data_IF_972910058754
#
_entry.id   IF_972910058754
#
_cell.length_a   1.000
_cell.length_b   1.000
_cell.length_c   1.000
_cell.angle_alpha   90.00
_cell.angle_beta   90.00
_cell.angle_gamma   90.00
#
_symmetry.space_group_name_H-M   'P 1'
#
loop_
_entity.id
_entity.type
_entity.pdbx_description
1 polymer ?
#
# COMPACT_ATOMS: atom_id res chain seq x y z
N UNK A 1 9.61 -3.90 4.49
CA UNK A 1 8.82 -4.40 5.81
C UNK A 1 10.00 -4.21 7.19
N UNK A 2 9.67 -3.06 7.83
CA UNK A 2 10.45 -2.81 9.08
C UNK A 2 10.03 -3.72 10.02
N UNK A 3 10.94 -4.74 10.48
CA UNK A 3 10.05 -5.89 12.24
C UNK A 3 10.87 -5.32 13.17
N UNK A 4 10.24 -5.56 14.04
CA UNK A 4 10.92 -5.54 15.88
C UNK A 4 10.47 -6.56 15.98
N UNK A 5 11.76 -7.19 17.06
CA UNK A 5 11.82 -8.38 18.10
C UNK A 5 11.60 -8.07 19.22
N UNK A 6 10.93 -9.12 20.04
CA UNK A 6 10.93 -9.03 21.54
C UNK A 6 11.40 -10.16 22.18
N UNK A 7 12.15 -10.77 22.98
CA UNK A 7 12.00 -12.06 23.77
C UNK A 7 12.36 -11.72 25.08
N UNK A 8 12.18 -12.78 26.12
CA UNK A 8 12.26 -12.97 27.28
C UNK A 8 12.44 -13.65 28.19
N UNK A 9 13.64 -14.72 27.19
CA UNK A 9 14.62 -15.49 27.94
C UNK A 9 16.06 -15.21 26.87
N UNK A 10 17.15 -15.80 27.72
CA UNK A 10 18.40 -15.97 26.90
C UNK A 10 18.52 -16.73 25.29
N UNK A 11 17.55 -17.70 25.20
CA UNK A 11 17.43 -18.91 24.60
C UNK A 11 16.49 -17.82 23.53
N UNK A 12 15.14 -17.42 24.26
CA UNK A 12 14.49 -16.85 22.72
C UNK A 12 15.10 -15.62 22.20
N UNK A 13 16.19 -14.86 22.72
CA UNK A 13 17.22 -13.74 22.65
C UNK A 13 18.18 -14.39 21.88
N UNK A 14 18.73 -15.29 21.67
CA UNK A 14 19.59 -16.17 20.89
C UNK A 14 18.73 -16.20 19.42
N UNK A 15 17.43 -16.89 19.25
CA UNK A 15 16.37 -17.10 18.31
C UNK A 15 16.02 -16.28 17.93
N UNK A 16 15.80 -15.06 18.43
CA UNK A 16 15.61 -13.51 17.79
C UNK A 16 16.46 -12.98 17.24
N UNK A 17 18.11 -12.91 17.38
CA UNK A 17 18.81 -12.72 16.72
C UNK A 17 19.06 -13.38 15.37
N UNK A 18 18.82 -15.10 15.75
CA UNK A 18 19.43 -15.32 14.46
C UNK A 18 18.39 -14.72 13.57
N UNK A 19 16.99 -14.99 13.87
CA UNK A 19 15.72 -14.22 12.86
C UNK A 19 15.84 -13.05 12.40
N UNK A 20 16.39 -12.06 12.86
CA UNK A 20 16.82 -10.69 12.75
C UNK A 20 18.17 -10.57 11.62
N UNK A 21 19.00 -11.27 11.78
CA UNK A 21 19.55 -11.55 10.53
C UNK A 21 19.39 -12.05 9.34
N UNK A 22 18.11 -12.49 9.13
CA UNK A 22 17.55 -13.45 7.98
C UNK A 22 16.47 -11.83 7.11
N UNK A 23 16.19 -11.56 8.55
CA UNK A 23 14.91 -10.98 8.18
C UNK A 23 15.03 -9.20 9.32
N UNK A 24 16.05 -8.12 9.03
CA UNK A 24 16.66 -7.41 9.44
C UNK A 24 15.30 -6.63 10.37
N UNK A 25 15.99 -6.19 11.54
CA UNK A 25 15.00 -5.57 12.75
C UNK A 25 15.28 -5.27 13.67
N UNK A 26 14.90 -4.48 14.69
CA UNK A 26 15.50 -4.53 15.91
C UNK A 26 15.14 -5.44 17.03
N UNK A 27 15.89 -5.73 17.78
CA UNK A 27 16.04 -6.88 18.68
C UNK A 27 15.82 -6.14 20.20
N UNK A 28 14.88 -6.64 21.01
CA UNK A 28 14.88 -6.08 22.57
C UNK A 28 14.58 -7.64 23.30
N UNK A 29 15.22 -7.41 24.71
CA UNK A 29 14.70 -8.19 25.53
C UNK A 29 13.61 -7.40 26.43
N UNK A 30 12.34 -8.53 26.97
CA UNK A 30 11.32 -7.97 27.71
C UNK A 30 12.22 -8.52 29.37
N UNK A 31 11.88 -8.03 29.79
CA UNK A 31 11.78 -8.21 31.93
C UNK A 31 12.10 -7.18 32.62
N UNK A 32 12.39 -7.79 33.66
CA UNK A 32 13.16 -6.69 34.91
C UNK A 32 14.44 -6.44 34.39
N UNK A 33 15.32 -6.80 33.79
CA UNK A 33 16.45 -6.10 33.21
C UNK A 33 16.37 -5.67 32.02
N UNK A 34 15.55 -5.33 31.11
CA UNK A 34 15.05 -4.81 29.72
C UNK A 34 14.46 -4.21 29.45
N UNK A 35 13.47 -4.01 28.31
CA UNK A 35 12.82 -3.06 28.02
C UNK A 35 11.08 -3.42 28.64
N UNK A 36 10.30 -2.46 29.00
CA UNK A 36 8.79 -2.63 29.53
C UNK A 36 8.36 -3.16 28.42
N UNK A 37 7.42 -4.49 28.63
CA UNK A 37 6.83 -5.06 26.92
C UNK A 37 5.70 -3.71 27.12
N UNK A 38 4.71 -3.27 27.91
CA UNK A 38 4.02 -2.22 27.13
C UNK A 38 4.10 -1.11 26.66
N UNK A 39 5.42 -0.75 27.11
CA UNK A 39 5.93 0.92 26.41
C UNK A 39 6.63 0.00 25.14
N UNK A 40 7.14 -0.64 25.18
CA UNK A 40 8.30 -1.55 23.73
C UNK A 40 7.03 -1.85 22.92
N UNK A 41 5.45 -2.47 23.20
CA UNK A 41 4.48 -2.64 22.23
C UNK A 41 3.72 -1.42 22.05
N UNK A 42 3.55 -0.57 23.20
CA UNK A 42 3.22 0.87 22.32
C UNK A 42 4.02 1.20 21.45
N UNK A 43 5.09 1.42 21.53
CA UNK A 43 5.95 2.54 20.16
C UNK A 43 6.36 1.79 19.29
N UNK A 44 6.27 0.20 18.87
CA UNK A 44 6.96 -0.51 18.07
C UNK A 44 4.98 -0.81 17.10
N UNK A 45 4.49 -0.87 17.99
CA UNK A 45 2.79 -0.84 17.51
C UNK A 45 2.62 0.23 16.39
N UNK A 46 3.02 1.13 16.79
CA UNK A 46 2.90 2.62 15.61
C UNK A 46 4.12 2.80 14.85
N UNK A 47 5.02 2.33 14.91
CA UNK A 47 6.00 2.43 14.13
C UNK A 47 6.83 1.50 13.18
N UNK A 48 6.30 0.18 13.57
CA UNK A 48 6.96 -1.29 13.12
C UNK A 48 5.66 -1.71 12.17
N UNK A 49 6.45 -2.23 10.78
CA UNK A 49 5.16 -2.69 9.80
C UNK A 49 5.23 -4.53 10.71
N UNK A 50 6.14 -4.76 11.40
CA UNK A 50 6.14 -6.31 12.16
C UNK A 50 6.56 -6.32 13.78
N UNK A 51 6.04 -6.85 14.42
CA UNK A 51 6.46 -7.14 15.94
C UNK A 51 6.36 -8.44 15.85
N UNK A 52 7.34 -9.21 16.19
CA UNK A 52 8.02 -10.57 16.50
C UNK A 52 8.09 -10.98 17.85
N UNK A 53 7.25 -11.29 18.69
CA UNK A 53 7.30 -12.12 19.63
C UNK A 53 8.21 -13.63 20.00
N UNK A 54 8.99 -13.59 20.40
CA UNK A 54 9.80 -15.11 20.88
C UNK A 54 9.76 -15.34 22.33
N UNK A 55 8.27 -15.97 22.53
CA UNK A 55 8.19 -16.29 23.90
C UNK A 55 6.51 -17.03 23.74
N UNK A 56 5.86 -16.94 25.10
CA UNK A 56 4.25 -17.55 24.70
C UNK A 56 3.42 -16.44 24.32
N UNK A 57 2.34 -17.75 23.26
CA UNK A 57 1.44 -16.55 22.58
C UNK A 57 0.73 -15.58 23.52
N UNK A 58 0.45 -16.62 24.40
CA UNK A 58 -0.50 -15.38 25.64
C UNK A 58 0.15 -13.73 25.97
N UNK A 59 1.21 -14.19 25.78
CA UNK A 59 2.21 -13.28 26.29
C UNK A 59 2.04 -11.75 25.49
N UNK A 60 2.42 -12.08 23.79
CA UNK A 60 1.91 -11.37 22.78
C UNK A 60 0.29 -11.17 22.43
N UNK A 61 -0.37 -11.67 22.63
CA UNK A 61 -1.64 -11.78 22.75
C UNK A 61 -2.70 -10.46 23.61
N UNK A 62 -1.98 -10.35 24.88
CA UNK A 62 -2.40 -9.33 25.89
C UNK A 62 -1.30 -7.81 26.06
N UNK A 63 -0.33 -8.51 25.33
CA UNK A 63 0.80 -7.11 25.00
C UNK A 63 -0.09 -6.26 23.61
N UNK A 64 -0.90 -6.69 22.90
CA UNK A 64 -0.94 -5.82 21.54
C UNK A 64 -2.54 -5.86 21.71
N UNK A 65 -3.47 -6.17 22.33
CA UNK A 65 -4.85 -6.13 22.41
C UNK A 65 -5.48 -4.59 23.03
N UNK A 66 -4.72 -4.03 23.76
CA UNK A 66 -4.86 -2.61 24.01
C UNK A 66 -4.76 -2.01 22.50
N UNK A 67 -4.13 -1.96 21.47
CA UNK A 67 -3.64 -1.34 20.18
C UNK A 67 -4.35 -2.01 18.78
N UNK A 68 -5.04 -3.35 19.24
CA UNK A 68 -5.95 -3.50 17.85
C UNK A 68 -7.04 -2.64 17.20
N UNK A 69 -7.44 -2.23 16.33
CA UNK A 69 -7.90 -1.50 15.62
C UNK A 69 -8.60 -2.34 14.28
N UNK A 70 -8.01 -2.56 13.15
CA UNK A 70 -7.86 -2.93 12.31
C UNK A 70 -7.02 -3.88 11.12
N UNK A 71 -7.55 -5.07 10.81
CA UNK A 71 -6.83 -5.87 9.47
C UNK A 71 -6.24 -5.00 8.62
N UNK A 72 -6.47 -3.81 7.99
CA UNK A 72 -5.86 -2.98 7.29
C UNK A 72 -4.99 -2.50 7.57
N UNK A 73 -5.13 -1.86 8.87
CA UNK A 73 -3.95 -0.33 9.84
C UNK A 73 -3.16 -0.99 11.06
N UNK A 74 -3.27 -2.30 11.25
CA UNK A 74 -2.52 -3.14 12.64
C UNK A 74 -1.10 -3.69 11.09
N UNK A 75 -0.23 -3.64 12.65
CA UNK A 75 1.44 -4.49 12.22
C UNK A 75 0.61 -5.49 12.02
N UNK A 76 1.63 -6.26 11.24
CA UNK A 76 1.85 -7.92 11.06
C UNK A 76 2.16 -8.41 12.82
N UNK A 77 1.88 -9.36 13.16
CA UNK A 77 2.13 -9.99 14.17
C UNK A 77 2.59 -11.51 14.12
N UNK A 78 3.85 -11.36 14.57
CA UNK A 78 3.98 -12.89 14.70
C UNK A 78 4.72 -13.78 16.09
N UNK A 79 4.14 -14.92 16.19
CA UNK A 79 4.67 -15.74 17.75
C UNK A 79 5.62 -16.98 17.13
N UNK A 80 7.00 -16.44 17.86
CA UNK A 80 7.62 -18.02 18.06
C UNK A 80 7.68 -18.53 19.77
N UNK A 81 7.25 -19.81 19.63
CA UNK A 81 8.16 -20.12 20.87
C UNK A 81 9.66 -20.11 21.02
N UNK A 82 9.92 -19.71 22.37
CA UNK A 82 11.02 -19.89 22.71
C UNK A 82 12.14 -21.22 22.03
N UNK A 83 11.77 -22.50 21.71
CA UNK A 83 12.61 -23.21 21.07
C UNK A 83 12.31 -23.35 19.80
N UNK A 84 11.40 -22.48 18.76
CA UNK A 84 11.46 -22.05 17.40
C UNK A 84 10.67 -23.48 16.73
N UNK A 85 9.77 -24.38 17.84
CA UNK A 85 9.02 -25.18 16.80
C UNK A 85 7.67 -24.94 15.90
N UNK A 86 7.61 -23.62 16.24
CA UNK A 86 5.93 -22.60 15.80
C UNK A 86 6.15 -21.27 15.48
N UNK A 87 5.45 -20.88 14.41
CA UNK A 87 6.00 -19.65 14.19
C UNK A 87 3.89 -19.53 13.77
N UNK A 88 3.82 -18.58 14.65
CA UNK A 88 2.43 -18.16 14.69
C UNK A 88 1.88 -16.74 14.21
N UNK A 89 1.26 -16.63 12.68
CA UNK A 89 0.64 -15.44 12.80
C UNK A 89 -0.56 -14.77 13.20
N UNK A 90 -0.38 -14.06 14.06
CA UNK A 90 -1.74 -13.95 15.21
C UNK A 90 -2.59 -12.47 14.79
N UNK A 91 -2.17 -11.58 14.19
CA UNK A 91 -2.44 -10.69 13.55
C UNK A 91 -2.16 -10.33 12.31
N UNK A 92 -2.78 -9.40 11.26
CA UNK A 92 -2.55 -8.80 10.67
C UNK A 92 -2.33 -10.06 9.04
N UNK A 93 -3.06 -11.46 9.24
CA UNK A 93 -2.55 -12.14 8.54
C UNK A 93 -2.09 -12.03 6.61
N UNK A 94 -2.64 -11.59 6.09
CA UNK A 94 -3.15 -11.27 4.36
C UNK A 94 -2.65 -10.07 4.06
N UNK A 95 -3.40 -9.02 4.87
CA UNK A 95 -3.09 -7.40 4.11
C UNK A 95 -1.48 -7.30 5.04
N UNK A 96 -1.51 -7.45 6.03
CA UNK A 96 -0.52 -7.19 7.08
C UNK A 96 0.91 -7.85 6.91
N UNK A 97 0.43 -8.95 5.88
CA UNK A 97 1.80 -9.87 5.49
C UNK A 97 2.70 -10.90 6.62
N UNK A 98 1.43 -11.11 7.73
CA UNK A 98 2.10 -11.68 8.97
C UNK A 98 2.28 -13.54 8.70
N UNK A 99 1.16 -13.77 7.64
CA UNK A 99 1.29 -15.38 7.46
C UNK A 99 2.49 -15.77 6.61
N UNK A 100 2.97 -15.01 5.44
CA UNK A 100 4.18 -14.85 4.99
C UNK A 100 5.40 -14.69 5.35
N UNK A 101 5.30 -13.87 6.44
CA UNK A 101 6.29 -13.70 7.20
C UNK A 101 6.33 -14.65 8.44
N UNK A 102 5.20 -15.55 8.98
CA UNK A 102 5.61 -16.54 9.50
C UNK A 102 5.94 -17.76 8.95
N UNK A 103 5.90 -17.81 7.59
CA UNK A 103 6.69 -19.14 6.71
C UNK A 103 8.17 -18.45 6.18
N UNK A 104 8.53 -17.36 6.39
CA UNK A 104 9.75 -16.91 6.06
C UNK A 104 10.60 -17.16 7.74
N UNK A 105 10.18 -16.79 8.75
CA UNK A 105 10.48 -17.10 10.12
C UNK A 105 10.56 -18.26 9.94
N UNK A 106 10.10 -19.05 9.58
CA UNK A 106 9.83 -20.59 10.46
C UNK A 106 10.86 -21.10 9.25
N UNK A 107 11.14 -21.15 7.66
CA UNK A 107 12.49 -21.56 7.12
C UNK A 107 13.54 -21.19 7.89
N UNK A 108 13.85 -20.15 8.37
CA UNK A 108 14.87 -19.81 8.84
C UNK A 108 15.73 -20.60 10.12
N UNK A 109 14.29 -20.82 10.79
CA UNK A 109 14.54 -21.68 12.34
C UNK A 109 13.87 -23.15 12.31
N UNK A 110 13.55 -23.66 10.98
CA UNK A 110 13.35 -25.10 10.54
C UNK A 110 11.33 -24.89 11.16
N UNK A 111 11.21 -23.78 12.27
CA UNK A 111 9.43 -24.28 12.69
C UNK A 111 8.78 -24.61 11.63
N UNK A 112 7.27 -24.74 12.53
CA UNK A 112 6.69 -25.66 11.52
C UNK A 112 5.78 -24.04 11.45
N UNK A 113 5.16 -23.32 10.35
CA UNK A 113 4.45 -22.32 10.17
C UNK A 113 2.86 -22.49 10.42
N UNK A 114 2.23 -22.09 11.25
CA UNK A 114 1.04 -22.25 12.07
C UNK A 114 -0.15 -21.45 11.57
N UNK A 115 -0.07 -21.61 10.09
CA UNK A 115 -1.56 -20.58 9.32
C UNK A 115 -3.19 -21.16 9.20
N UNK A 116 -3.72 -20.55 9.60
CA UNK A 116 -5.22 -20.54 10.72
C UNK A 116 -6.07 -20.54 9.33
N UNK A 117 -5.79 -19.24 8.94
CA UNK A 117 -6.82 -18.43 7.75
C UNK A 117 -7.58 -19.21 6.58
N UNK A 118 -8.66 -19.27 6.65
CA UNK A 118 -9.54 -20.56 5.91
C UNK A 118 -9.36 -20.38 4.94
N UNK A 119 -8.92 -19.03 3.91
CA UNK A 119 -8.53 -19.43 2.54
C UNK A 119 -7.69 -20.07 2.23
N UNK A 120 -6.51 -19.73 3.22
CA UNK A 120 -5.31 -20.57 3.02
C UNK A 120 -5.13 -21.92 2.70
N UNK A 121 -5.94 -22.78 4.03
CA UNK A 121 -6.32 -23.71 4.41
C UNK A 121 -7.32 -24.56 3.05
N UNK A 122 -8.12 -23.76 2.76
CA UNK A 122 -8.61 -24.59 1.21
C UNK A 122 -8.06 -24.38 0.44
N UNK A 123 -7.26 -23.47 -0.12
CA UNK A 123 -6.98 -23.10 -1.77
C UNK A 123 -7.52 -22.22 -2.17
N UNK A 124 -8.50 -21.61 -1.43
CA UNK A 124 -9.74 -20.64 -2.16
C UNK A 124 -8.91 -19.35 -2.57
N UNK A 125 -8.88 -18.81 -3.50
CA UNK A 125 -8.62 -17.40 -4.09
C UNK A 125 -8.93 -15.79 -3.02
N UNK A 126 -7.85 -15.52 -2.45
CA UNK A 126 -7.46 -14.52 -1.58
C UNK A 126 -7.61 -13.33 -2.10
N UNK A 127 -8.37 -12.66 -2.47
CA UNK A 127 -8.66 -10.97 -3.42
C UNK A 127 -7.23 -9.85 -2.72
N UNK A 128 -7.75 -10.19 -1.06
CA UNK A 128 -6.68 -9.44 -0.13
C UNK A 128 -5.02 -9.59 -0.51
N UNK A 129 -4.78 -11.09 -0.81
CA UNK A 129 -3.67 -11.31 -1.31
C UNK A 129 -3.01 -10.91 -2.61
N UNK A 130 -4.03 -11.13 -3.41
CA UNK A 130 -3.80 -10.70 -4.54
C UNK A 130 -4.05 -9.28 -5.08
N UNK A 131 -4.44 -8.06 -4.18
CA UNK A 131 -4.38 -7.00 -4.23
C UNK A 131 -3.21 -6.66 -3.67
N UNK A 132 -2.24 -7.00 -2.52
CA UNK A 132 -0.98 -6.78 -1.89
C UNK A 132 -0.13 -7.36 -3.37
N UNK A 133 -0.10 -8.43 -4.04
CA UNK A 133 0.49 -9.07 -5.01
C UNK A 133 0.68 -8.26 -6.27
N UNK A 134 -0.59 -7.52 -6.43
CA UNK A 134 -0.66 -6.45 -7.62
C UNK A 134 -0.24 -4.76 -7.17
N UNK A 135 0.30 -4.84 -5.84
CA UNK A 135 0.54 -3.47 -5.69
C UNK A 135 -0.78 -2.59 -5.41
N UNK A 136 -1.89 -3.01 -5.06
CA UNK A 136 -3.13 -2.12 -5.03
C UNK A 136 -3.35 -1.95 -3.52
N UNK A 137 -3.65 -0.59 -3.10
CA UNK A 137 -4.85 -0.34 -2.32
C UNK A 137 -6.35 -0.86 -2.17
N UNK A 138 -6.43 -1.36 -0.55
CA UNK A 138 -7.86 -2.15 -0.82
C UNK A 138 -8.67 -0.61 -0.45
N UNK A 139 -9.69 -0.23 -1.28
CA UNK A 139 -10.17 1.04 -0.40
C UNK A 139 -11.24 0.64 0.48
N UNK A 140 -12.26 -0.59 0.26
CA UNK A 140 -13.04 -1.08 1.17
C UNK A 140 -12.64 -2.26 2.21
N UNK A 141 -11.61 -2.29 3.15
CA UNK A 141 -11.48 -3.53 3.80
C UNK A 141 -12.60 -4.35 4.23
N UNK A 142 -13.52 -3.73 4.82
CA UNK A 142 -14.61 -4.42 5.21
C UNK A 142 -15.48 -5.49 4.15
N UNK A 143 -14.99 -5.24 2.62
CA UNK A 143 -15.95 -5.87 2.44
C UNK A 143 -15.41 -7.44 1.55
N UNK A 144 -14.04 -7.21 1.80
CA UNK A 144 -12.87 -8.75 1.43
C UNK A 144 -13.94 -9.58 2.08
N UNK A 145 -14.93 -9.57 3.18
CA UNK A 145 -15.49 -10.68 3.51
C UNK A 145 -16.34 -11.56 3.05
N UNK A 146 -17.06 -10.41 2.05
CA UNK A 146 -18.19 -10.82 1.10
C UNK A 146 -17.81 -11.44 -0.19
N UNK A 147 -16.27 -11.31 -0.83
CA UNK A 147 -15.76 -11.58 -1.54
C UNK A 147 -15.40 -13.21 -1.14
N UNK A 148 -14.70 -12.93 -0.05
CA UNK A 148 -13.95 -14.81 0.45
C UNK A 148 -15.06 -15.21 1.27
N UNK A 149 -15.94 -15.02 1.66
CA UNK A 149 -17.11 -15.67 2.03
C UNK A 149 -17.68 -16.44 0.91
N UNK A 150 -18.07 -15.47 -0.12
CA UNK A 150 -18.72 -16.29 -1.24
C UNK A 150 -18.10 -17.32 -1.77
N UNK A 151 -16.45 -16.91 -1.98
CA UNK A 151 -15.98 -18.33 -2.64
C UNK A 151 -15.75 -19.46 -1.22
N UNK A 152 -15.62 -19.05 -0.41
CA UNK A 152 -15.58 -20.47 0.89
C UNK A 152 -16.48 -21.19 0.76
N UNK A 153 -18.00 -20.19 0.49
CA UNK A 153 -19.11 -21.16 0.21
C UNK A 153 -19.18 -21.67 -1.12
N UNK A 154 -18.61 -21.81 -1.59
CA UNK A 154 -18.43 -22.52 -3.00
C UNK A 154 -19.20 -21.39 -4.53
N UNK A 155 -19.40 -20.33 -3.99
CA UNK A 155 -19.77 -19.50 -5.17
C UNK A 155 -19.30 -18.58 -5.81
N UNK A 156 -19.48 -18.81 -7.37
CA UNK A 156 -18.90 -17.52 -7.77
C UNK A 156 -19.03 -16.12 -7.53
N UNK A 157 -18.00 -15.47 -7.75
CA UNK A 157 -17.33 -14.01 -7.36
C UNK A 157 -17.36 -13.38 -8.92
N UNK A 158 -17.45 -12.21 -9.18
CA UNK A 158 -17.52 -11.43 -10.45
C UNK A 158 -16.43 -10.52 -10.20
N UNK A 159 -15.92 -10.05 -11.62
CA UNK A 159 -14.73 -8.95 -11.71
C UNK A 159 -14.72 -7.96 -12.63
N UNK A 160 -14.71 -6.58 -12.39
CA UNK A 160 -14.23 -5.64 -13.39
C UNK A 160 -12.87 -5.25 -13.31
N UNK A 161 -12.32 -4.98 -14.10
CA UNK A 161 -11.19 -4.25 -14.16
C UNK A 161 -10.98 -3.19 -15.76
N UNK A 162 -10.57 -2.34 -15.14
CA UNK A 162 -9.55 -0.97 -16.33
C UNK A 162 -8.60 -2.10 -16.92
N UNK A 163 -7.35 -2.87 -16.32
CA UNK A 163 -6.17 -3.03 -17.55
C UNK A 163 -6.96 -5.27 -17.88
N UNK A 164 -6.22 -4.80 -18.84
CA UNK A 164 -6.28 -7.26 -18.93
C UNK A 164 -5.60 -7.55 -18.09
N UNK A 165 -6.26 -8.68 -17.26
CA UNK A 165 -5.31 -9.04 -15.82
C UNK A 165 -4.91 -10.81 -16.60
N UNK A 166 -3.48 -10.69 -16.99
CA UNK A 166 -3.04 -11.54 -17.99
C UNK A 166 -3.25 -13.01 -16.75
N UNK A 167 -3.17 -14.35 -17.77
CA UNK A 167 -3.11 -15.66 -16.96
C UNK A 167 -4.92 -16.28 -17.02
N UNK A 168 -5.37 -17.09 -16.55
CA UNK A 168 -6.51 -17.68 -16.06
C UNK A 168 -6.61 -17.24 -14.29
N UNK A 169 -8.34 -16.79 -14.84
CA UNK A 169 -8.47 -16.29 -13.33
C UNK A 169 -8.37 -17.41 -12.18
N UNK A 170 -8.39 -17.38 -11.06
CA UNK A 170 -8.29 -18.16 -10.36
C UNK A 170 -10.23 -19.27 -10.19
N UNK A 171 -10.24 -20.61 -9.96
CA UNK A 171 -11.63 -21.03 -9.60
C UNK A 171 -12.78 -19.97 -8.89
N UNK A 172 -13.55 -19.78 -9.48
CA UNK A 172 -14.80 -19.22 -8.78
C UNK A 172 -14.37 -17.89 -9.26
N UNK A 173 -13.72 -17.40 -9.41
CA UNK A 173 -13.88 -15.97 -10.58
C UNK A 173 -14.07 -15.68 -11.82
N UNK A 174 -14.93 -15.05 -12.30
CA UNK A 174 -15.33 -14.69 -13.72
C UNK A 174 -15.71 -12.92 -13.47
N UNK A 175 -15.46 -12.92 -15.43
CA UNK A 175 -15.79 -11.35 -15.51
C UNK A 175 -17.30 -11.19 -15.44
N UNK A 176 -17.29 -10.15 -14.72
CA UNK A 176 -18.66 -9.60 -14.73
C UNK A 176 -19.21 -8.72 -15.80
N UNK A 177 -20.48 -9.17 -16.09
CA UNK A 177 -21.27 -8.83 -17.23
C UNK A 177 -21.36 -7.59 -17.73
N UNK A 178 -21.14 -6.73 -16.71
CA UNK A 178 -21.08 -5.48 -16.99
C UNK A 178 -20.34 -4.60 -15.57
N UNK A 179 -19.87 -3.39 -15.19
CA UNK A 179 -19.02 -3.29 -13.71
C UNK A 179 -19.53 -3.17 -12.75
N UNK A 180 -20.80 -2.59 -12.98
CA UNK A 180 -21.81 -1.99 -11.61
C UNK A 180 -22.19 -3.55 -11.25
N UNK A 181 -21.67 -4.91 -11.68
CA UNK A 181 -22.26 -6.04 -11.61
C UNK A 181 -20.86 -7.06 -10.69
N UNK A 182 -20.11 -5.62 -10.56
CA UNK A 182 -18.62 -6.35 -10.03
C UNK A 182 -18.72 -7.04 -8.47
N UNK A 183 -18.12 -7.85 -8.16
CA UNK A 183 -17.86 -8.52 -6.50
C UNK A 183 -16.69 -7.26 -6.00
N UNK A 184 -16.03 -7.26 -6.90
CA UNK A 184 -14.69 -6.65 -6.71
C UNK A 184 -13.66 -5.76 -8.12
N UNK A 185 -13.25 -4.72 -7.77
CA UNK A 185 -12.79 -4.10 -9.38
C UNK A 185 -11.54 -3.50 -8.88
N UNK A 186 -11.34 -3.86 -10.09
CA UNK A 186 -9.44 -3.00 -10.16
C UNK A 186 -9.53 -1.76 -10.88
N UNK A 187 -9.56 -1.03 -10.13
CA UNK A 187 -9.90 0.35 -10.83
C UNK A 187 -9.25 1.67 -9.87
N UNK A 188 -8.69 3.17 -10.67
CA UNK A 188 -8.85 4.36 -10.25
C UNK A 188 -9.72 4.93 -10.01
N UNK A 189 -10.77 4.93 -10.62
CA UNK A 189 -12.05 5.48 -10.73
C UNK A 189 -12.93 4.83 -10.04
N UNK A 190 -12.91 4.15 -8.66
CA UNK A 190 -13.98 3.26 -7.54
C UNK A 190 -15.42 3.83 -7.98
N UNK A 191 -16.54 3.41 -8.47
CA UNK A 191 -18.31 3.65 -8.33
C UNK A 191 -18.84 2.27 -7.77
N UNK A 192 -20.06 2.90 -7.66
CA UNK A 192 -20.80 1.66 -6.59
C UNK A 192 -20.22 1.13 -5.47
N UNK A 193 -20.66 -0.14 -5.64
CA UNK A 193 -21.02 -0.92 -3.97
C UNK A 193 -19.73 -2.19 -4.11
N UNK A 194 -18.72 -2.43 -5.28
CA UNK A 194 -17.99 -3.39 -5.23
C UNK A 194 -16.69 -3.20 -4.06
N UNK A 195 -15.65 -4.08 -3.72
CA UNK A 195 -14.52 -4.28 -3.31
C UNK A 195 -13.80 -3.37 -4.29
N UNK A 196 -12.95 -2.40 -3.99
CA UNK A 196 -12.13 -1.77 -5.03
C UNK A 196 -10.77 -2.09 -4.93
N UNK A 197 -9.94 -2.25 -5.34
CA UNK A 197 -8.28 -2.72 -5.37
C UNK A 197 -8.12 -1.26 -6.39
N UNK A 198 -7.15 -0.49 -5.57
CA UNK A 198 -6.67 0.31 -6.38
C UNK A 198 -5.22 0.74 -6.49
N UNK A 199 -4.61 0.34 -7.55
CA UNK A 199 -3.40 0.42 -8.38
C UNK A 199 -2.46 1.52 -7.60
N UNK A 200 -1.21 1.02 -6.77
CA UNK A 200 -0.52 2.52 -6.73
C UNK A 200 0.41 2.17 -7.87
N UNK A 201 0.00 3.39 -8.86
CA UNK A 201 1.00 3.91 -10.28
C UNK A 201 0.38 4.84 -10.88
N UNK A 202 -0.40 5.82 -9.94
CA UNK A 202 -0.66 7.02 -10.35
C UNK A 202 0.98 7.91 -10.13
N UNK A 203 1.09 9.40 -10.64
CA UNK A 203 1.61 10.06 -9.92
C UNK A 203 1.11 11.52 -10.32
N UNK A 204 0.87 12.32 -8.96
CA UNK A 204 0.26 13.42 -9.12
C UNK A 204 1.32 14.31 -9.59
N UNK A 205 0.77 15.09 -11.04
CA UNK A 205 1.65 16.67 -11.26
C UNK A 205 0.61 17.60 -10.55
N UNK A 206 1.90 18.88 -10.22
CA UNK A 206 1.14 19.95 -9.48
C UNK A 206 1.97 20.83 -10.05
N UNK A 207 0.86 22.17 -9.99
CA UNK A 207 1.38 23.49 -10.46
C UNK A 207 0.65 24.37 -9.75
N UNK A 208 0.87 25.32 -9.03
CA UNK A 208 0.79 26.35 -7.92
C UNK A 208 1.22 27.71 -7.85
N UNK A 209 1.02 28.94 -7.95
CA UNK A 209 1.49 30.17 -7.13
C UNK A 209 2.74 30.37 -6.12
N UNK A 210 3.32 30.88 -5.85
CA UNK A 210 4.32 31.01 -5.04
C UNK A 210 3.16 31.73 -3.76
N UNK A 211 3.82 30.60 -2.97
CA UNK A 211 2.90 31.23 -1.75
C UNK A 211 1.52 30.36 -1.42
N UNK A 212 1.08 29.75 -2.26
CA UNK A 212 0.31 28.53 -2.03
C UNK A 212 0.60 27.55 -0.68
N UNK A 213 -0.48 27.97 0.10
CA UNK A 213 -0.59 27.06 1.41
C UNK A 213 -0.95 25.71 0.74
N UNK A 214 -0.62 24.88 2.12
CA UNK A 214 -1.19 23.63 2.08
C UNK A 214 -2.36 22.84 1.99
N UNK A 215 -3.03 23.87 2.63
CA UNK A 215 -4.64 23.70 2.89
C UNK A 215 -5.42 24.19 1.42
N UNK A 216 -4.36 25.15 1.08
CA UNK A 216 -5.21 25.28 -0.40
C UNK A 216 -5.13 24.44 -1.65
N UNK A 217 -3.53 23.89 -1.57
CA UNK A 217 -3.60 21.98 -2.34
C UNK A 217 -4.69 21.55 -1.59
N UNK A 218 -4.65 20.96 -0.54
CA UNK A 218 -5.77 19.89 -0.29
C UNK A 218 -7.37 20.10 -0.88
N UNK A 219 -7.39 21.86 -0.21
CA UNK A 219 -8.90 21.56 -1.03
C UNK A 219 -9.22 21.30 -2.64
N UNK A 220 -8.13 21.91 -2.94
CA UNK A 220 -7.82 21.67 -4.50
C UNK A 220 -7.83 20.24 -4.93
N UNK A 221 -6.99 19.53 -4.15
CA UNK A 221 -7.02 18.05 -4.66
C UNK A 221 -7.86 17.14 -4.43
N UNK A 222 -8.88 17.53 -3.15
CA UNK A 222 -10.10 16.88 -2.98
C UNK A 222 -11.34 17.37 -4.06
N UNK A 223 -11.46 18.37 -4.65
CA UNK A 223 -12.14 18.93 -5.36
C UNK A 223 -11.65 18.52 -6.78
N UNK A 224 -10.46 17.91 -6.88
CA UNK A 224 -10.18 17.55 -8.13
C UNK A 224 -10.27 15.45 -8.09
N UNK A 225 -10.45 15.11 -6.89
CA UNK A 225 -10.65 13.69 -6.76
C UNK A 225 -12.10 13.52 -6.89
N UNK A 226 -13.14 14.40 -6.58
CA UNK A 226 -14.06 14.17 -6.38
C UNK A 226 -14.55 14.53 -7.76
N UNK A 227 -14.65 15.81 -8.60
CA UNK A 227 -14.60 15.98 -9.82
C UNK A 227 -14.57 14.57 -11.29
N UNK A 228 -12.71 14.12 -10.75
CA UNK A 228 -12.60 13.24 -11.57
C UNK A 228 -13.39 11.18 -10.66
N UNK A 229 -13.75 11.62 -9.70
CA UNK A 229 -13.77 10.11 -8.93
C UNK A 229 -12.69 9.14 -9.01
N UNK A 230 -11.38 9.95 -8.67
CA UNK A 230 -10.17 9.38 -8.66
C UNK A 230 -9.60 9.19 -7.34
N UNK A 231 -9.23 7.83 -7.43
CA UNK A 231 -9.08 6.93 -5.60
C UNK A 231 -7.83 7.40 -5.21
N UNK A 232 -7.53 8.90 -4.45
CA UNK A 232 -5.98 8.80 -3.94
C UNK A 232 -4.87 8.01 -3.40
N UNK A 233 -5.58 7.06 -3.08
CA UNK A 233 -4.65 5.93 -2.85
C UNK A 233 -3.66 5.65 -3.99
N UNK A 234 -4.60 5.51 -5.14
CA UNK A 234 -3.61 5.28 -6.52
C UNK A 234 -2.22 6.32 -6.47
N UNK A 235 -2.24 6.90 -5.71
CA UNK A 235 -0.73 7.85 -6.34
C UNK A 235 0.60 7.56 -5.29
N UNK A 236 1.20 7.70 -5.96
CA UNK A 236 2.41 7.18 -5.40
C UNK A 236 3.57 7.59 -5.02
N UNK A 237 3.53 9.38 -5.72
CA UNK A 237 4.49 10.54 -6.13
C UNK A 237 3.86 11.33 -6.11
N UNK A 238 4.33 13.01 -5.79
CA UNK A 238 3.61 14.12 -6.74
C UNK A 238 5.14 14.28 -7.72
N UNK A 239 4.69 15.26 -8.75
CA UNK A 239 5.67 15.63 -9.69
C UNK A 239 5.78 17.43 -10.14
N UNK A 240 6.56 17.95 -10.35
CA UNK A 240 6.49 19.76 -10.03
C UNK A 240 7.71 20.06 -11.09
N UNK A 241 7.47 21.21 -11.74
CA UNK A 241 9.23 21.91 -11.89
C UNK A 241 10.24 22.43 -10.56
N UNK A 242 11.85 22.43 -10.77
CA UNK A 242 12.71 22.86 -9.99
C UNK A 242 12.27 24.16 -9.43
N UNK A 243 11.79 24.96 -10.09
CA UNK A 243 11.26 26.38 -9.16
C UNK A 243 9.83 26.05 -8.30
N UNK A 244 9.93 25.45 -7.91
CA UNK A 244 8.85 24.89 -6.75
C UNK A 244 9.42 24.42 -5.70
N UNK A 245 10.67 23.99 -5.57
CA UNK A 245 11.26 22.98 -4.98
C UNK A 245 11.51 23.89 -3.32
N UNK A 246 11.26 24.88 -3.07
CA UNK A 246 11.17 25.85 -1.98
C UNK A 246 10.01 25.99 -1.42
N UNK A 247 9.01 26.06 -2.11
CA UNK A 247 7.44 26.19 -2.09
C UNK A 247 6.76 25.30 -0.40
N UNK A 248 6.80 25.84 0.43
CA UNK A 248 6.61 25.25 1.76
C UNK A 248 5.37 24.62 1.85
N UNK A 249 4.07 25.15 1.36
CA UNK A 249 3.13 24.43 1.67
C UNK A 249 3.01 23.46 0.73
N UNK A 250 4.08 23.06 -0.61
CA UNK A 250 3.57 21.88 -1.46
C UNK A 250 4.60 20.81 -1.20
N UNK A 251 5.73 21.62 0.00
CA UNK A 251 6.25 20.51 0.90
C UNK A 251 5.26 19.97 2.08
N UNK A 252 4.50 20.56 3.01
CA UNK A 252 3.79 20.49 3.91
C UNK A 252 2.57 19.30 3.31
N UNK A 253 2.00 19.96 1.84
CA UNK A 253 0.93 18.76 1.50
C UNK A 253 1.41 18.11 0.58
N UNK A 254 2.88 17.22 0.70
CA UNK A 254 3.05 15.73 -0.13
C UNK A 254 3.86 15.14 1.31
N UNK A 255 3.85 15.94 2.11
CA UNK A 255 4.38 15.15 3.50
C UNK A 255 3.05 14.82 4.45
N UNK A 256 1.91 15.64 4.34
CA UNK A 256 0.30 14.89 5.05
C UNK A 256 -0.19 13.80 3.83
N UNK A 257 0.87 13.38 2.95
CA UNK A 257 0.09 12.36 2.15
C UNK A 257 1.68 10.89 1.97
N UNK A 258 2.68 11.49 2.86
CA UNK A 258 3.85 10.76 2.54
C UNK A 258 4.33 10.38 0.95
N UNK A 259 3.50 11.41 0.41
CA UNK A 259 4.45 11.33 -0.75
C UNK A 259 5.66 11.83 -1.31
N UNK A 260 6.61 11.14 -1.99
CA UNK A 260 7.67 11.56 -2.52
C UNK A 260 7.54 12.65 -3.28
N UNK A 261 8.58 13.43 -3.37
CA UNK A 261 8.77 14.86 -4.73
C UNK A 261 9.67 14.79 -5.50
N UNK A 262 9.26 14.71 -6.84
CA UNK A 262 10.09 14.87 -7.76
C UNK A 262 10.28 16.25 -8.40
N UNK A 263 11.32 16.63 -8.88
CA UNK A 263 11.92 17.89 -9.31
C UNK A 263 12.12 17.69 -10.76
N UNK A 264 11.70 19.00 -12.00
CA UNK A 264 12.42 18.98 -13.00
C UNK A 264 12.93 20.02 -13.57
N UNK A 265 13.89 20.09 -14.41
CA UNK A 265 13.94 21.56 -14.78
C UNK A 265 13.27 21.53 -16.44
N UNK A 266 13.07 22.76 -16.75
CA UNK A 266 12.18 23.24 -18.09
C UNK A 266 12.69 22.53 -18.78
N UNK A 267 14.01 22.33 -18.90
CA UNK A 267 14.44 21.15 -20.38
C UNK A 267 14.41 19.98 -20.45
N UNK A 268 13.70 19.15 -18.80
CA UNK A 268 14.09 18.01 -18.61
C UNK A 268 12.33 18.28 -18.91
N UNK A 269 11.63 18.84 -18.47
CA UNK A 269 9.73 19.26 -19.26
C UNK A 269 9.66 18.94 -20.53
N UNK A 270 10.29 19.52 -21.34
CA UNK A 270 10.37 19.44 -22.58
C UNK A 270 10.61 18.39 -22.94
N UNK A 271 11.01 17.32 -22.73
CA UNK A 271 11.54 15.88 -23.45
C UNK A 271 10.22 15.08 -23.12
N UNK A 272 9.13 14.98 -22.12
CA UNK A 272 8.16 14.77 -22.11
C UNK A 272 7.06 14.33 -22.89
N UNK A 273 7.11 13.38 -23.51
CA UNK A 273 6.51 12.52 -24.75
C UNK A 273 4.71 12.79 -24.48
N UNK A 274 4.09 12.84 -25.41
CA UNK A 274 2.28 13.11 -25.54
C UNK A 274 1.76 14.29 -25.74
N UNK A 275 0.37 14.35 -25.53
CA UNK A 275 0.23 15.82 -26.06
C UNK A 275 -0.50 16.52 -25.00
N UNK A 276 0.20 17.91 -24.91
CA UNK A 276 -0.21 18.22 -23.47
C UNK A 276 -0.95 19.54 -23.73
N UNK A 277 -1.60 20.21 -22.47
CA UNK A 277 -2.66 21.74 -22.54
C UNK A 277 -1.44 22.85 -22.38
N UNK A 278 -1.64 23.36 -23.72
CA UNK A 278 -0.61 24.39 -23.72
C UNK A 278 -0.95 25.41 -23.20
N UNK A 279 -0.45 26.44 -22.66
CA UNK A 279 -0.40 27.91 -22.03
C UNK A 279 0.37 28.20 -21.97
N UNK A 280 0.17 29.91 -22.91
CA UNK A 280 1.26 30.93 -23.00
C UNK A 280 1.66 31.42 -21.63
N UNK A 281 0.94 31.74 -20.62
CA UNK A 281 1.36 32.28 -19.63
C UNK A 281 2.08 31.39 -18.43
N UNK A 282 2.25 30.06 -18.47
CA UNK A 282 2.89 29.45 -17.94
C UNK A 282 4.32 29.20 -18.73
N UNK A 283 4.30 29.52 -20.15
CA UNK A 283 5.61 29.28 -21.00
C UNK A 283 6.18 30.62 -20.63
N UNK A 284 5.43 31.64 -20.36
CA UNK A 284 6.74 32.86 -20.31
C UNK A 284 7.09 33.01 -19.28
N UNK A 285 6.81 32.09 -17.80
CA UNK A 285 7.13 32.30 -16.20
C UNK A 285 8.53 31.00 -16.60
N UNK A 286 7.66 30.08 -16.83
CA UNK A 286 8.51 28.77 -16.28
C UNK A 286 9.80 28.33 -17.87
N UNK A 287 9.40 28.80 -18.86
CA UNK A 287 10.18 28.67 -20.29
C UNK A 287 9.06 26.89 -20.89
N UNK A 288 8.34 26.00 -20.22
CA UNK A 288 7.51 25.24 -20.69
C UNK A 288 5.83 25.63 -21.11
N UNK A 289 5.43 25.14 -21.68
CA UNK A 289 4.00 25.34 -22.19
C UNK A 289 3.24 24.74 -20.62
N UNK A 290 3.46 23.66 -20.25
CA UNK A 290 2.40 22.76 -19.35
C UNK A 290 3.64 22.38 -18.00
N UNK A 291 3.48 22.31 -17.48
CA UNK A 291 4.46 21.55 -16.07
C UNK A 291 4.13 20.75 -15.19
N UNK A 292 2.46 20.85 -15.05
CA UNK A 292 1.24 19.30 -13.92
C UNK A 292 1.83 18.16 -15.23
N UNK A 293 1.32 18.92 -15.90
CA UNK A 293 1.38 17.14 -17.16
C UNK A 293 2.51 16.30 -17.29
N UNK A 294 3.36 17.39 -18.01
CA UNK A 294 4.86 16.86 -18.31
C UNK A 294 5.39 16.71 -17.07
N UNK A 295 5.61 17.19 -16.31
CA UNK A 295 6.22 16.45 -14.67
C UNK A 295 5.32 15.36 -14.21
N UNK A 296 4.14 14.93 -14.16
CA UNK A 296 3.59 13.61 -13.78
C UNK A 296 4.07 12.57 -14.98
N UNK A 297 3.88 12.98 -16.31
CA UNK A 297 4.36 12.31 -17.29
C UNK A 297 5.78 11.35 -17.25
N UNK A 298 6.37 12.36 -16.73
CA UNK A 298 8.33 12.18 -16.68
C UNK A 298 7.99 11.18 -15.38
N UNK A 299 7.77 11.71 -14.44
CA UNK A 299 7.98 11.36 -13.17
C UNK A 299 6.86 9.51 -13.24
N UNK A 300 5.99 9.87 -13.36
CA UNK A 300 5.18 8.18 -14.22
C UNK A 300 6.01 7.25 -15.33
N UNK A 301 7.36 7.68 -16.06
CA UNK A 301 7.33 7.36 -17.26
C UNK A 301 6.68 6.25 -18.22
N UNK A 302 5.27 7.20 -17.51
CA UNK A 302 4.19 6.77 -18.60
C UNK A 302 3.19 7.45 -19.77
N UNK A 303 1.94 7.44 -18.98
CA UNK A 303 0.62 7.88 -20.03
C UNK A 303 0.17 9.13 -19.14
N UNK A 304 -0.39 10.14 -19.49
CA UNK A 304 -1.53 11.05 -18.98
C UNK A 304 -2.75 10.02 -18.87
N UNK A 305 -3.37 10.36 -17.74
CA UNK A 305 -4.44 9.98 -17.44
C UNK A 305 -5.63 10.76 -17.40
N UNK A 306 -5.30 11.68 -16.32
CA UNK A 306 -6.25 12.95 -16.41
C UNK A 306 -5.54 14.31 -16.49
N UNK A 307 -5.78 14.65 -17.79
CA UNK A 307 -5.41 15.81 -18.47
C UNK A 307 -5.25 17.19 -17.14
N UNK A 308 -4.84 18.48 -17.28
CA UNK A 308 -4.53 19.09 -16.44
C UNK A 308 -5.69 19.64 -16.15
N UNK A 309 -5.96 19.74 -14.76
CA UNK A 309 -7.75 20.43 -14.07
C UNK A 309 -7.27 21.34 -13.40
N UNK A 310 -7.46 22.61 -13.47
CA UNK A 310 -7.36 24.15 -12.68
C UNK A 310 -8.37 24.44 -11.96
N UNK A 311 -7.84 25.28 -10.45
CA UNK A 311 -8.66 25.73 -9.91
C UNK A 311 -8.06 26.80 -8.53
N UNK A 312 -8.71 27.91 -8.87
CA UNK A 312 -8.08 28.50 -7.69
C UNK A 312 -6.32 29.08 -7.45
N UNK A 313 -5.82 29.34 -9.34
CA UNK A 313 -4.43 29.19 -9.21
C UNK A 313 -3.29 27.95 -8.89
N UNK A 314 -4.27 26.70 -8.31
CA UNK A 314 -3.58 25.25 -8.55
C UNK A 314 -4.13 24.77 -10.12
N UNK A 315 -2.65 23.72 -10.34
CA UNK A 315 -3.17 23.01 -11.25
C UNK A 315 -2.65 20.99 -11.11
N UNK A 316 -3.37 20.37 -11.64
CA UNK A 316 -3.55 19.18 -10.96
C UNK A 316 -3.19 18.41 -12.30
N UNK A 317 -2.64 17.29 -12.84
CA UNK A 317 -2.70 16.69 -13.25
C UNK A 317 -1.96 15.24 -13.05
N UNK A 318 -2.42 14.08 -13.52
CA UNK A 318 -2.14 12.56 -13.42
C UNK A 318 -1.88 11.87 -14.62
N UNK A 319 -0.81 10.96 -14.30
CA UNK A 319 0.04 10.17 -15.29
C UNK A 319 0.05 8.77 -14.78
N UNK A 320 0.05 7.46 -15.21
CA UNK A 320 0.12 6.52 -14.69
C UNK A 320 1.24 5.82 -15.32
N UNK A 321 2.40 4.98 -14.96
CA UNK A 321 3.25 4.28 -14.40
C UNK A 321 2.38 3.01 -15.29
N UNK A 322 3.44 2.30 -16.16
CA UNK A 322 2.41 1.19 -16.37
C UNK A 322 2.29 0.10 -15.85
N UNK A 323 1.53 -0.71 -16.01
CA UNK A 323 0.81 -1.87 -15.06
C UNK A 323 0.91 -2.92 -15.92
N UNK A 324 0.60 -3.79 -15.88
CA UNK A 324 0.41 -5.05 -16.19
C UNK A 324 -0.03 -6.38 -14.82
N UNK A 325 -0.80 -6.34 -14.32
CA UNK A 325 -2.10 -7.35 -13.32
C UNK A 325 -1.94 -8.57 -14.20
N UNK A 326 -1.77 -9.52 -13.05
CA UNK A 326 -1.75 -11.44 -13.68
C UNK A 326 -2.55 -11.65 -12.48
N UNK A 327 -3.20 -12.98 -12.72
CA UNK A 327 -3.84 -13.90 -11.54
C UNK A 327 -3.17 -14.12 -10.74
N UNK A 328 -1.39 -14.39 -10.46
CA UNK A 328 -0.87 -15.14 -9.52
C UNK A 328 -1.27 -14.60 -8.38
N UNK A 329 -1.37 -15.26 -6.94
CA UNK A 329 -1.84 -14.41 -5.85
C UNK A 329 -1.13 -15.37 -4.78
N UNK A 330 -0.81 -16.49 -4.85
CA UNK A 330 0.54 -17.21 -3.65
C UNK A 330 1.56 -17.01 -4.68
N UNK A 331 2.39 -17.53 -3.52
CA UNK A 331 4.18 -17.14 -3.75
C UNK A 331 4.34 -18.70 -4.47
N UNK A 332 3.83 -19.37 -4.17
CA UNK A 332 4.79 -20.96 -4.83
C UNK A 332 3.92 -21.48 -6.40
N UNK A 333 2.92 -20.31 -6.90
CA UNK A 333 2.76 -20.59 -8.71
C UNK A 333 3.89 -20.49 -9.21
N UNK A 334 4.28 -20.83 -10.28
CA UNK A 334 5.33 -21.14 -11.43
C UNK A 334 5.11 -19.46 -12.24
#
# INVERSE_FOLDING_TARGET
MTCAYIAFTARGLALAQQLAAACPGSVARGGADGVRLTDWTAAQFAQSDALIFVGAAGIAVRAIAPYCRSKAADPAVVVLDEGGRFAIPLLSGHLGGANELAQRLAAVCHAVPVITTATDGRGVFAVDEWAKRQNCAVAEPERIRYVSGALLAGQNVCYAADWAVSGTPPAGVEPAAAADRADFALTLTPTGEALHLIPRIAVLGVGCKRGTTAEKLETAFAAFCAEHHFAPQGIVRAASIDLKKDEPGLAAFCRAHDWKMDFYTAAALRTAKGRFTSSGFVQSITGVDNVCERAAVLAADGVLFIPKWARDGVTLAVALAPFAPDWRWKNDEP
#
